data_IF_726108697385
#
_entry.id   IF_726108697385
#
_cell.length_a   1.000
_cell.length_b   1.000
_cell.length_c   1.000
_cell.angle_alpha   90.00
_cell.angle_beta   90.00
_cell.angle_gamma   90.00
#
_symmetry.space_group_name_H-M   'P 1'
#
loop_
_entity.id
_entity.type
_entity.pdbx_description
1 polymer ?
#
# COMPACT_ATOMS: atom_id res chain seq x y z
N UNK A 1 -16.25 -7.13 -14.10
CA UNK A 1 -15.23 -5.49 -13.50
C UNK A 1 -13.95 -6.14 -14.80
N UNK A 2 -13.36 -5.19 -15.30
CA UNK A 2 -13.30 -5.07 -16.43
C UNK A 2 -11.36 -5.78 -16.13
N UNK A 3 -10.46 -6.71 -16.30
CA UNK A 3 -9.30 -7.25 -16.02
C UNK A 3 -8.73 -6.27 -15.85
N UNK A 4 -7.51 -6.33 -15.23
CA UNK A 4 -6.58 -5.33 -15.15
C UNK A 4 -5.01 -5.39 -16.28
N UNK A 5 -4.82 -5.04 -16.74
CA UNK A 5 -3.53 -5.18 -17.58
C UNK A 5 -2.30 -5.14 -16.43
N UNK A 6 -1.37 -5.97 -16.65
CA UNK A 6 -0.21 -5.63 -16.25
C UNK A 6 0.38 -4.67 -16.40
N UNK A 7 0.32 -4.00 -17.27
CA UNK A 7 0.81 -2.28 -16.67
C UNK A 7 0.13 -1.35 -16.19
N UNK A 8 -1.57 -1.59 -15.86
CA UNK A 8 -2.30 -0.72 -14.96
C UNK A 8 -2.41 -1.79 -13.64
N UNK A 9 -2.06 -2.87 -13.36
CA UNK A 9 -1.69 -3.46 -12.20
C UNK A 9 -0.51 -2.89 -11.71
N UNK A 10 0.85 -3.20 -12.26
CA UNK A 10 2.10 -2.22 -11.99
C UNK A 10 2.00 -0.94 -11.31
N UNK A 11 0.89 0.01 -12.01
CA UNK A 11 0.95 1.12 -12.25
C UNK A 11 0.25 1.64 -10.71
N UNK A 12 -0.93 0.41 -10.34
CA UNK A 12 -1.74 0.79 -9.07
C UNK A 12 -0.48 0.18 -8.02
N UNK A 13 -0.15 -0.58 -8.31
CA UNK A 13 0.68 -1.46 -7.33
C UNK A 13 1.35 -0.11 -6.66
N UNK A 14 2.97 0.63 -7.60
CA UNK A 14 3.10 1.49 -7.94
C UNK A 14 2.48 2.72 -6.67
N UNK A 15 1.47 3.26 -7.36
CA UNK A 15 0.78 4.02 -6.53
C UNK A 15 0.56 3.81 -4.91
N UNK A 16 -0.13 2.56 -4.69
CA UNK A 16 -0.17 1.83 -3.53
C UNK A 16 0.63 2.23 -2.43
N UNK A 17 1.98 1.56 -2.99
CA UNK A 17 3.15 1.45 -2.50
C UNK A 17 3.74 3.09 -1.60
N UNK A 18 3.45 3.82 -3.09
CA UNK A 18 3.88 5.19 -2.68
C UNK A 18 2.79 6.10 -1.55
N UNK A 19 1.96 5.65 -1.50
CA UNK A 19 1.06 6.17 -0.76
C UNK A 19 0.84 5.44 0.99
N UNK A 20 0.89 4.65 0.93
CA UNK A 20 1.46 3.41 2.04
C UNK A 20 2.97 4.26 2.61
N UNK A 21 3.92 4.53 1.94
CA UNK A 21 5.17 5.22 2.92
C UNK A 21 4.74 6.67 3.08
N UNK A 22 4.01 7.18 1.93
CA UNK A 22 3.77 8.64 2.49
C UNK A 22 2.75 8.67 3.46
N UNK A 23 1.85 7.49 4.21
CA UNK A 23 1.31 8.04 4.84
C UNK A 23 2.51 7.52 6.53
N UNK A 24 3.02 6.79 6.18
CA UNK A 24 4.33 6.01 7.03
C UNK A 24 4.92 7.66 7.66
N UNK A 25 5.62 8.20 6.12
CA UNK A 25 6.55 9.34 6.46
C UNK A 25 5.88 10.64 7.27
N UNK A 26 4.17 10.42 7.17
CA UNK A 26 3.48 11.69 7.45
C UNK A 26 3.38 11.57 9.22
N UNK A 27 3.92 10.54 9.58
CA UNK A 27 3.61 9.98 10.80
C UNK A 27 4.99 9.96 11.94
N UNK A 28 5.45 9.25 11.12
CA UNK A 28 7.37 9.08 11.74
C UNK A 28 8.26 9.82 10.82
N UNK A 29 9.48 9.93 11.55
CA UNK A 29 11.05 10.57 10.51
C UNK A 29 11.26 9.19 10.31
N UNK A 30 11.88 9.41 8.73
CA UNK A 30 12.20 8.46 7.59
C UNK A 30 13.71 8.02 8.68
N UNK A 31 14.09 8.25 9.64
CA UNK A 31 15.21 7.90 10.52
C UNK A 31 15.02 6.85 11.51
N UNK A 32 13.56 6.21 11.20
CA UNK A 32 13.48 5.90 12.54
C UNK A 32 12.83 4.25 12.01
N UNK A 33 12.85 4.37 10.42
CA UNK A 33 12.22 3.41 9.33
C UNK A 33 13.61 2.69 9.24
N UNK A 34 14.08 1.54 9.85
CA UNK A 34 15.01 0.43 9.47
C UNK A 34 15.09 0.21 8.02
N UNK A 35 13.85 -0.62 7.85
CA UNK A 35 13.42 -1.17 6.60
C UNK A 35 12.04 -1.20 6.73
N UNK A 36 11.04 -1.23 5.33
CA UNK A 36 9.63 -0.95 4.81
C UNK A 36 10.04 -2.07 3.67
N UNK A 37 8.73 -2.95 3.46
CA UNK A 37 8.12 -3.99 2.92
C UNK A 37 6.92 -3.60 2.41
N UNK A 38 6.53 -3.36 1.61
CA UNK A 38 4.80 -3.26 0.86
C UNK A 38 4.58 -4.27 -0.47
N UNK A 39 3.89 -5.17 -0.02
CA UNK A 39 3.51 -6.13 -0.98
C UNK A 39 1.78 -5.91 -1.48
N UNK A 40 1.60 -6.04 -2.03
CA UNK A 40 0.50 -5.98 -3.44
C UNK A 40 0.48 -7.27 -4.16
N UNK A 41 -0.52 -7.89 -3.57
CA UNK A 41 -0.82 -9.02 -4.50
C UNK A 41 -2.38 -9.06 -5.25
N UNK A 42 -2.49 -9.51 -6.39
CA UNK A 42 -3.78 -9.39 -7.36
C UNK A 42 -4.47 -10.44 -7.69
N UNK A 43 -5.41 -11.41 -7.07
CA UNK A 43 -5.89 -11.96 -7.04
C UNK A 43 -6.88 -11.91 -8.25
N UNK A 44 -6.91 -12.73 -9.67
CA UNK A 44 -8.23 -12.35 -10.44
C UNK A 44 -8.40 -13.99 -10.92
N UNK A 45 -9.20 -14.38 -9.95
CA UNK A 45 -9.98 -15.27 -10.26
C UNK A 45 -11.44 -15.00 -11.22
N UNK A 46 -12.29 -14.79 -10.35
CA UNK A 46 -13.90 -14.02 -11.01
C UNK A 46 -14.06 -12.44 -10.49
N UNK A 47 -13.55 -12.27 -9.29
CA UNK A 47 -13.43 -11.14 -8.97
C UNK A 47 -12.25 -10.37 -8.93
N UNK A 48 -11.78 -9.39 -9.36
CA UNK A 48 -10.21 -8.52 -8.58
C UNK A 48 -10.53 -8.27 -6.81
N UNK A 49 -9.74 -9.62 -6.90
CA UNK A 49 -9.31 -9.10 -5.02
C UNK A 49 -7.90 -8.76 -4.96
N UNK A 50 -8.03 -8.21 -3.76
CA UNK A 50 -6.48 -7.44 -3.51
C UNK A 50 -6.65 -7.48 -2.38
N UNK A 51 -4.76 -7.94 -2.18
CA UNK A 51 -4.50 -8.22 -0.63
C UNK A 51 -3.34 -7.46 -0.80
N UNK A 52 -3.12 -6.22 0.34
CA UNK A 52 -1.79 -5.40 0.41
C UNK A 52 -1.37 -6.02 1.96
N UNK A 53 -0.42 -6.27 2.13
CA UNK A 53 0.53 -6.38 3.19
C UNK A 53 1.89 -5.44 3.29
N UNK A 54 1.78 -4.78 4.49
CA UNK A 54 2.61 -3.56 4.85
C UNK A 54 3.74 -4.09 6.02
N UNK A 55 5.23 -4.64 6.08
CA UNK A 55 5.98 -4.81 7.05
C UNK A 55 7.05 -3.40 7.31
N UNK A 56 6.99 -3.13 8.62
CA UNK A 56 7.47 -2.40 9.11
C UNK A 56 8.60 -2.68 10.06
N UNK A 57 9.76 -2.22 9.79
CA UNK A 57 11.04 -2.11 10.61
C UNK A 57 11.56 -0.99 11.27
N UNK A 58 11.26 -1.10 12.74
CA UNK A 58 11.72 0.42 13.02
C UNK A 58 12.64 0.33 14.24
N UNK A 59 13.16 1.66 13.71
CA UNK A 59 14.69 1.77 15.55
C UNK A 59 13.92 1.34 16.95
N UNK A 60 14.12 0.49 17.54
CA UNK A 60 14.10 0.19 18.92
C UNK A 60 13.36 1.35 20.13
N UNK A 61 14.55 2.46 19.42
CA UNK A 61 13.79 3.81 19.93
C UNK A 61 12.53 4.59 19.56
N UNK A 62 12.61 3.76 18.82
CA UNK A 62 11.42 4.95 17.65
C UNK A 62 9.76 4.46 18.74
N UNK A 63 8.88 5.62 19.04
CA UNK A 63 7.56 5.21 19.83
C UNK A 63 6.48 5.54 18.70
N UNK A 64 6.48 4.77 17.33
CA UNK A 64 5.51 4.86 16.57
C UNK A 64 4.09 3.77 17.19
N UNK A 65 3.29 3.93 17.24
CA UNK A 65 2.08 3.42 17.11
C UNK A 65 1.77 1.74 16.73
N UNK A 66 1.83 0.69 16.78
CA UNK A 66 1.77 -0.38 16.52
C UNK A 66 0.57 -0.81 15.46
N UNK A 67 -0.52 -0.04 15.07
CA UNK A 67 -1.13 0.34 13.72
C UNK A 67 -0.83 1.50 12.87
N UNK A 68 0.11 1.62 13.12
CA UNK A 68 1.25 2.54 12.02
C UNK A 68 1.07 1.58 10.48
N UNK A 69 1.42 0.56 10.54
CA UNK A 69 1.83 -1.11 9.41
C UNK A 69 0.06 -0.81 8.72
N UNK A 70 -0.49 -0.61 9.86
CA UNK A 70 -2.52 -0.83 9.49
C UNK A 70 -2.94 -0.05 8.77
N UNK A 71 -2.64 0.95 9.53
CA UNK A 71 -3.25 2.52 8.84
C UNK A 71 -2.77 2.82 7.54
N UNK A 72 -1.33 2.46 6.92
CA UNK A 72 -0.47 2.71 5.73
C UNK A 72 -1.05 1.34 4.93
N UNK A 73 -1.60 0.06 5.00
CA UNK A 73 -2.08 -0.55 4.34
C UNK A 73 -3.23 0.00 4.10
N UNK A 74 -4.31 0.40 4.58
CA UNK A 74 -5.34 1.02 4.66
C UNK A 74 -5.15 2.43 3.88
N UNK A 75 -4.39 3.13 3.66
CA UNK A 75 -3.86 4.05 2.76
C UNK A 75 -3.58 3.79 1.79
N UNK A 76 -3.12 2.64 1.28
CA UNK A 76 -2.76 1.91 -0.19
C UNK A 76 -3.99 1.34 -0.60
N UNK A 77 -4.66 0.44 -0.26
CA UNK A 77 -6.18 0.22 -0.52
C UNK A 77 -6.89 1.00 -1.01
N UNK A 78 -7.09 2.31 0.00
CA UNK A 78 -7.44 3.29 -0.78
C UNK A 78 -7.00 4.46 -1.70
N UNK A 79 -5.97 3.82 -2.29
CA UNK A 79 -5.75 4.44 -3.23
C UNK A 79 -5.73 3.77 -4.23
N UNK A 80 -5.51 2.24 -4.53
CA UNK A 80 -6.02 1.17 -4.88
C UNK A 80 -7.47 1.56 -5.63
N UNK A 81 -8.24 1.80 -4.89
CA UNK A 81 -9.82 1.71 -4.95
C UNK A 81 -10.03 3.09 -6.13
N UNK A 82 -8.88 4.19 -5.57
CA UNK A 82 -9.17 5.47 -6.28
C UNK A 82 -8.82 4.84 -8.12
N UNK A 83 -7.78 4.27 -8.11
CA UNK A 83 -7.13 4.13 -9.23
C UNK A 83 -8.00 3.13 -9.90
N UNK A 84 -8.74 2.12 -9.31
CA UNK A 84 -9.59 1.36 -10.33
C UNK A 84 -10.99 1.75 -10.49
N UNK A 85 -11.05 3.07 -9.66
CA UNK A 85 -12.53 3.74 -9.99
C UNK A 85 -12.19 4.73 -11.38
N UNK A 86 -11.26 5.10 -11.75
CA UNK A 86 -10.90 6.06 -12.40
C UNK A 86 -10.57 5.19 -13.81
N UNK A 87 -10.23 3.95 -14.04
CA UNK A 87 -9.71 3.30 -14.99
C UNK A 87 -11.41 2.27 -15.73
N UNK A 88 -12.66 2.44 -14.74
CA UNK A 88 -13.69 1.98 -14.81
C UNK A 88 -14.98 3.03 -15.32
N UNK A 89 -14.48 4.22 -15.58
CA UNK A 89 -15.01 5.30 -16.01
C UNK A 89 -14.34 5.80 -17.75
#
# INVERSE_FOLDING_TARGET
MRKLTDQEMETISEAAAVAAENYIFSKISKKEVLDMEVRVEFLEEDVLDVDVEVELFLDELSQAEDSLADEAAEAALEEIDRQVEKLSE
#
